data_IF_065440079797
#
_entry.id   IF_065440079797
#
_cell.length_a   1.000
_cell.length_b   1.000
_cell.length_c   1.000
_cell.angle_alpha   90.00
_cell.angle_beta   90.00
_cell.angle_gamma   90.00
#
_symmetry.space_group_name_H-M   'P 1'
#
loop_
_entity.id
_entity.type
_entity.pdbx_description
1 polymer ?
#
# COMPACT_ATOMS: atom_id res chain seq x y z
N UNK A 1 -12.46 -14.31 1.83
CA UNK A 1 -12.32 -12.80 1.19
C UNK A 1 -11.04 -12.34 1.57
N UNK A 2 -10.15 -12.41 0.60
CA UNK A 2 -9.10 -11.49 0.69
C UNK A 2 -9.04 -10.24 0.85
N UNK A 3 -9.01 -9.41 1.55
CA UNK A 3 -9.22 -7.98 1.48
C UNK A 3 -7.69 -7.29 1.43
N UNK A 4 -7.42 -6.78 0.31
CA UNK A 4 -6.01 -6.18 -0.08
C UNK A 4 -5.89 -4.70 0.01
N UNK A 5 -5.76 -4.18 0.88
CA UNK A 5 -5.61 -2.86 1.29
C UNK A 5 -3.97 -2.39 0.40
N UNK A 6 -4.17 -1.37 -0.68
CA UNK A 6 -2.72 -0.77 -1.28
C UNK A 6 -2.88 0.47 -0.57
N UNK A 7 -1.50 1.14 0.52
CA UNK A 7 -1.60 2.11 0.95
C UNK A 7 -0.45 3.17 -0.19
N UNK A 8 -0.92 4.33 -0.38
CA UNK A 8 -0.75 4.84 -1.66
C UNK A 8 -0.21 6.45 -1.09
N UNK A 9 0.62 7.10 -2.07
CA UNK A 9 0.50 8.24 -1.38
C UNK A 9 0.85 9.12 -3.05
N UNK A 10 -0.22 10.57 -2.75
CA UNK A 10 -0.17 11.67 -4.04
C UNK A 10 1.17 11.79 -4.30
N UNK A 11 2.16 11.56 -5.67
CA UNK A 11 2.46 11.75 -6.51
C UNK A 11 3.82 10.73 -6.25
N UNK A 12 3.54 9.37 -6.29
CA UNK A 12 4.37 8.18 -6.45
C UNK A 12 4.03 7.62 -7.35
N UNK A 13 5.01 6.99 -8.79
CA UNK A 13 4.72 6.05 -9.45
C UNK A 13 4.83 4.75 -9.22
N UNK A 14 5.54 4.63 -8.48
CA UNK A 14 5.77 3.11 -8.22
C UNK A 14 3.89 2.85 -7.47
N UNK A 15 3.02 3.74 -6.82
CA UNK A 15 2.15 3.11 -5.87
C UNK A 15 1.11 2.83 -7.59
N UNK A 16 0.97 3.98 -8.52
CA UNK A 16 0.42 3.65 -9.67
C UNK A 16 0.27 2.14 -10.44
N UNK A 17 1.82 1.63 -10.56
CA UNK A 17 2.09 0.28 -11.18
C UNK A 17 1.64 -0.71 -10.27
N UNK A 18 1.76 -0.58 -8.24
CA UNK A 18 1.41 -1.73 -7.69
C UNK A 18 -0.14 -1.82 -7.94
N UNK A 19 -1.04 -0.74 -8.17
CA UNK A 19 -2.55 -0.76 -8.15
C UNK A 19 -2.93 -0.94 -9.32
N UNK A 20 -2.12 -0.90 -10.79
CA UNK A 20 -2.32 -1.50 -12.15
C UNK A 20 -2.09 -3.18 -11.89
N UNK A 21 -0.77 -3.36 -11.56
CA UNK A 21 -0.70 -4.97 -11.18
C UNK A 21 -1.79 -5.68 -10.60
N UNK A 22 -2.23 -5.11 -9.41
CA UNK A 22 -3.55 -6.13 -9.02
C UNK A 22 -5.32 -5.72 -9.74
N UNK A 23 -4.89 -4.95 -10.64
CA UNK A 23 -6.14 -4.39 -11.49
C UNK A 23 -6.13 -5.69 -12.69
N UNK A 24 -4.72 -5.70 -13.43
CA UNK A 24 -4.40 -6.76 -14.42
C UNK A 24 -4.90 -7.82 -13.81
N UNK A 25 -4.25 -7.98 -12.63
CA UNK A 25 -4.60 -9.81 -12.07
C UNK A 25 -6.00 -9.53 -11.74
N UNK A 26 -6.89 -9.04 -12.10
CA UNK A 26 -8.49 -8.82 -11.28
C UNK A 26 -8.50 -9.43 -9.92
N UNK A 27 -7.45 -8.91 -9.22
CA UNK A 27 -7.49 -8.43 -7.81
C UNK A 27 -8.15 -7.42 -7.47
N UNK A 28 -9.63 -7.78 -6.32
CA UNK A 28 -10.03 -6.05 -5.45
C UNK A 28 -9.26 -6.11 -4.24
N UNK A 29 -8.64 -4.72 -4.76
CA UNK A 29 -8.26 -4.05 -3.33
C UNK A 29 -8.37 -2.91 -3.34
N UNK A 30 -8.42 -2.33 -2.21
CA UNK A 30 -8.39 -0.99 -1.83
C UNK A 30 -7.68 -0.18 -1.48
N UNK A 31 -7.56 1.27 -2.12
CA UNK A 31 -6.61 2.25 -2.36
C UNK A 31 -7.06 2.98 -0.62
N UNK A 32 -5.60 3.40 -0.44
CA UNK A 32 -5.84 4.22 0.76
C UNK A 32 -4.80 5.30 1.11
N UNK A 33 -5.08 6.39 0.52
CA UNK A 33 -3.63 7.67 0.19
C UNK A 33 -3.76 8.09 1.50
N UNK A 34 -2.43 7.81 2.01
CA UNK A 34 -1.79 8.09 3.47
C UNK A 34 -1.11 9.62 2.93
N UNK A 35 -1.21 10.34 2.19
CA UNK A 35 -1.20 11.95 2.02
C UNK A 35 -2.01 12.68 2.56
N UNK A 36 -3.07 12.04 2.31
CA UNK A 36 -4.74 12.58 2.33
C UNK A 36 -5.40 12.78 4.11
N UNK A 37 -5.13 10.70 4.60
CA UNK A 37 -5.30 10.59 5.74
C UNK A 37 -4.19 10.33 6.86
N UNK A 38 -3.97 10.90 7.54
CA UNK A 38 -2.82 10.97 8.40
C UNK A 38 -2.63 10.10 9.46
N UNK A 39 -4.13 9.26 9.92
CA UNK A 39 -4.27 7.86 10.98
C UNK A 39 -4.19 7.12 9.78
N UNK A 40 -4.37 6.69 8.74
CA UNK A 40 -3.58 5.59 7.79
C UNK A 40 -2.15 5.78 8.30
N UNK A 41 -1.36 6.92 7.37
CA UNK A 41 -0.36 6.59 7.38
C UNK A 41 0.39 6.60 9.10
N UNK A 42 -0.13 7.16 10.22
CA UNK A 42 0.39 6.80 11.08
C UNK A 42 0.06 5.17 11.52
N UNK A 43 -1.23 4.30 11.13
CA UNK A 43 -1.55 3.42 11.59
C UNK A 43 -0.44 2.51 10.12
N UNK A 44 0.00 2.96 9.30
CA UNK A 44 0.73 1.45 8.41
C UNK A 44 2.48 2.14 9.08
N UNK A 45 2.85 3.55 9.37
CA UNK A 45 3.79 3.05 10.41
C UNK A 45 4.20 2.62 11.63
N UNK A 46 3.23 2.46 12.41
CA UNK A 46 2.64 1.53 13.38
C UNK A 46 2.90 -0.27 13.75
N UNK A 47 1.67 0.05 12.58
CA UNK A 47 1.51 -1.64 12.62
C UNK A 47 2.22 -2.23 11.71
N UNK A 48 2.79 -1.51 10.78
CA UNK A 48 3.75 -2.51 9.57
C UNK A 48 5.01 -2.04 9.52
N UNK A 49 5.75 -0.57 10.27
CA UNK A 49 7.00 -0.37 10.82
C UNK A 49 7.55 -0.08 9.01
N UNK A 50 6.49 0.41 8.19
CA UNK A 50 6.72 0.95 6.86
C UNK A 50 6.50 2.57 6.63
N UNK A 51 7.60 3.13 6.54
CA UNK A 51 7.67 4.31 6.27
C UNK A 51 7.65 4.93 4.88
N UNK A 52 7.98 4.16 3.79
CA UNK A 52 7.53 3.76 2.49
C UNK A 52 6.69 2.99 2.20
N UNK A 53 5.94 3.85 1.02
CA UNK A 53 4.76 3.70 -0.09
C UNK A 53 5.70 2.95 -1.53
N UNK A 54 4.67 2.63 -2.22
CA UNK A 54 3.66 1.53 -1.68
C UNK A 54 3.52 0.37 -0.50
N UNK A 55 2.48 0.47 0.00
CA UNK A 55 2.20 -0.41 1.22
C UNK A 55 1.07 -1.32 0.83
N UNK A 56 1.35 -2.69 0.18
CA UNK A 56 0.86 -3.34 0.73
C UNK A 56 0.46 -4.22 1.57
N UNK A 57 -1.05 -5.13 2.04
CA UNK A 57 -1.50 -5.24 2.64
C UNK A 57 -2.81 -6.25 1.99
N UNK A 58 -2.50 -7.96 2.51
CA UNK A 58 -3.23 -8.94 1.91
C UNK A 58 -4.02 -9.75 3.48
N UNK A 59 -5.26 -9.75 3.75
CA UNK A 59 -6.03 -10.15 4.96
C UNK A 59 -5.31 -9.62 6.46
N UNK A 60 -4.97 -8.32 6.52
CA UNK A 60 -4.78 -8.30 7.01
C UNK A 60 -2.84 -8.16 7.30
N UNK A 61 -2.13 -8.63 6.93
CA UNK A 61 -0.90 -8.74 6.72
C UNK A 61 0.01 -8.43 5.75
N UNK A 62 0.81 -8.18 6.32
CA UNK A 62 1.74 -7.06 5.23
C UNK A 62 2.39 -8.08 4.59
N UNK A 63 1.99 -7.72 2.85
CA UNK A 63 2.63 -8.60 2.22
C UNK A 63 4.20 -7.79 1.67
N UNK A 64 3.50 -6.80 1.33
CA UNK A 64 4.69 -6.06 0.37
C UNK A 64 4.63 -4.39 0.82
N UNK A 65 6.24 -3.83 1.03
CA UNK A 65 6.80 -2.10 1.58
C UNK A 65 7.66 -2.36 0.83
N UNK A 66 7.40 -0.81 -0.29
CA UNK A 66 8.18 -0.20 -1.35
C UNK A 66 8.55 -0.99 -2.87
N UNK A 67 8.36 -1.08 -3.42
CA UNK A 67 8.84 -1.21 -4.71
C UNK A 67 10.35 -0.45 -4.64
N UNK A 68 10.93 -0.60 -4.55
CA UNK A 68 12.63 -0.93 -4.75
C UNK A 68 13.30 -0.35 -3.46
N UNK A 69 14.42 -1.30 -3.00
CA UNK A 69 14.76 -1.29 -1.33
C UNK A 69 15.75 -0.25 -1.50
N UNK A 70 16.08 0.30 -0.10
CA UNK A 70 16.52 1.48 0.79
C UNK A 70 16.91 1.15 1.82
N UNK A 71 17.54 0.41 2.86
CA UNK A 71 17.99 -0.20 3.69
C UNK A 71 17.84 0.82 4.99
#
# INVERSE_FOLDING_TARGET
MGDVVIYTKTGCPYCQKAMEDYRARGIKFKEINTSLDAGAKQMVKEKYGAGKVPVIVEDGKLVSTGYNGGG
#
